data_IF_613723436698
#
_entry.id   IF_613723436698
#
_cell.length_a   1.000
_cell.length_b   1.000
_cell.length_c   1.000
_cell.angle_alpha   90.00
_cell.angle_beta   90.00
_cell.angle_gamma   90.00
#
_symmetry.space_group_name_H-M   'P 1'
#
loop_
_entity.id
_entity.type
_entity.pdbx_description
1 polymer ?
#
# COMPACT_ATOMS: atom_id res chain seq x y z
N UNK A 1 12.11 -21.86 -9.48
CA UNK A 1 12.82 -21.32 -7.65
C UNK A 1 13.28 -20.05 -8.28
N UNK A 2 13.30 -19.59 -6.91
CA UNK A 2 14.12 -18.21 -6.66
C UNK A 2 15.49 -18.71 -6.14
N UNK A 3 16.51 -18.00 -6.22
CA UNK A 3 17.52 -18.09 -5.62
C UNK A 3 18.72 -16.87 -5.43
N UNK A 4 19.15 -17.06 -4.89
CA UNK A 4 20.40 -15.53 -4.52
C UNK A 4 21.73 -16.27 -4.38
N UNK A 5 23.30 -15.30 -4.95
CA UNK A 5 24.42 -16.07 -4.82
C UNK A 5 24.90 -14.49 -4.60
N UNK A 6 25.99 -14.76 -3.91
CA UNK A 6 27.35 -13.60 -4.20
C UNK A 6 28.38 -13.96 -4.47
N UNK A 7 29.43 -12.71 -5.56
CA UNK A 7 30.37 -13.02 -5.69
C UNK A 7 31.76 -12.59 -5.16
N UNK A 8 32.36 -13.22 -4.20
CA UNK A 8 32.87 -12.73 -2.80
C UNK A 8 34.51 -11.79 -3.30
N UNK A 9 34.81 -12.83 -4.86
CA UNK A 9 36.17 -12.07 -5.73
C UNK A 9 35.75 -10.89 -6.63
N UNK A 10 34.94 -10.19 -6.32
CA UNK A 10 34.16 -9.07 -6.60
C UNK A 10 34.08 -7.75 -6.29
N UNK A 11 35.28 -7.52 -5.72
CA UNK A 11 35.12 -6.23 -5.07
C UNK A 11 33.56 -5.12 -5.30
N UNK A 12 33.47 -4.89 -6.37
CA UNK A 12 32.35 -3.82 -6.49
C UNK A 12 30.73 -4.89 -5.98
N UNK A 13 30.89 -5.97 -5.71
CA UNK A 13 29.54 -6.75 -5.26
C UNK A 13 30.18 -7.29 -3.51
N UNK A 14 30.66 -6.35 -3.14
CA UNK A 14 31.04 -6.43 -1.73
C UNK A 14 29.74 -6.07 -1.12
N UNK A 15 28.97 -6.43 -0.17
CA UNK A 15 27.79 -6.43 0.38
C UNK A 15 26.41 -6.14 -0.60
N UNK A 16 26.85 -7.12 -1.82
CA UNK A 16 25.45 -7.06 -2.71
C UNK A 16 25.06 -8.77 -3.08
N UNK A 17 23.55 -9.26 -3.05
CA UNK A 17 23.45 -10.07 -3.54
C UNK A 17 22.60 -10.22 -4.61
N UNK A 18 22.72 -10.99 -5.75
CA UNK A 18 22.42 -11.60 -6.85
C UNK A 18 20.91 -12.30 -6.79
N UNK A 19 19.91 -11.93 -6.93
CA UNK A 19 18.43 -12.29 -6.82
C UNK A 19 18.24 -12.93 -8.10
N UNK A 20 17.80 -13.97 -8.39
CA UNK A 20 17.45 -14.80 -9.85
C UNK A 20 16.86 -15.67 -10.15
N UNK A 21 15.72 -15.78 -11.15
CA UNK A 21 14.18 -16.93 -11.37
C UNK A 21 15.54 -18.09 -12.20
N UNK A 22 14.92 -18.98 -11.76
CA UNK A 22 15.04 -20.71 -12.92
C UNK A 22 14.10 -21.46 -12.66
N UNK A 23 14.41 -22.04 -13.76
CA UNK A 23 13.23 -23.70 -13.86
C UNK A 23 14.09 -24.76 -13.70
N UNK A 24 15.27 -24.56 -13.99
CA UNK A 24 16.39 -25.53 -14.33
C UNK A 24 16.92 -25.70 -12.82
N UNK A 25 17.63 -26.51 -12.34
CA UNK A 25 18.76 -26.53 -11.50
C UNK A 25 19.71 -25.67 -11.23
N UNK A 26 19.64 -24.80 -10.13
CA UNK A 26 19.92 -23.24 -9.64
C UNK A 26 21.45 -23.49 -9.71
N UNK A 27 22.45 -24.43 -9.82
CA UNK A 27 23.78 -24.45 -9.18
C UNK A 27 24.35 -24.60 -11.08
N UNK A 28 23.38 -25.13 -11.72
CA UNK A 28 23.97 -24.90 -13.48
C UNK A 28 23.00 -23.61 -13.92
N UNK A 29 22.40 -22.93 -13.57
CA UNK A 29 21.70 -21.99 -14.28
C UNK A 29 23.18 -20.57 -13.31
N UNK A 30 23.28 -20.69 -12.13
CA UNK A 30 24.49 -19.35 -12.11
C UNK A 30 25.85 -20.15 -12.74
N UNK A 31 26.07 -21.66 -12.80
CA UNK A 31 27.12 -21.75 -13.53
C UNK A 31 27.36 -20.88 -14.93
N UNK A 32 25.88 -21.19 -15.81
CA UNK A 32 25.98 -20.34 -16.92
C UNK A 32 25.76 -19.20 -17.17
N UNK A 33 24.98 -18.55 -15.72
CA UNK A 33 25.85 -16.89 -15.89
C UNK A 33 26.66 -16.71 -15.75
N UNK A 34 27.88 -17.59 -14.98
CA UNK A 34 29.00 -17.21 -14.45
C UNK A 34 30.23 -17.44 -15.35
N UNK A 35 29.80 -18.37 -15.88
CA UNK A 35 30.76 -19.08 -17.10
C UNK A 35 32.29 -18.45 -17.91
N UNK A 36 31.06 -16.83 -18.47
CA UNK A 36 32.46 -16.28 -19.30
C UNK A 36 32.91 -15.26 -18.44
N UNK A 37 33.19 -15.48 -17.30
CA UNK A 37 33.83 -14.36 -16.21
C UNK A 37 34.88 -15.05 -15.41
N UNK A 38 34.65 -16.53 -15.39
CA UNK A 38 35.21 -17.21 -14.21
C UNK A 38 35.47 -17.16 -12.97
N UNK A 39 34.32 -16.16 -12.31
CA UNK A 39 34.29 -15.84 -11.38
C UNK A 39 33.69 -17.01 -10.40
N UNK A 40 34.18 -17.36 -9.00
CA UNK A 40 34.08 -17.74 -8.17
C UNK A 40 32.60 -17.07 -7.28
N UNK A 41 31.44 -18.04 -7.01
CA UNK A 41 30.33 -17.55 -6.47
C UNK A 41 29.38 -18.04 -5.38
N UNK A 42 29.29 -18.31 -4.45
CA UNK A 42 28.54 -18.65 -3.49
C UNK A 42 26.76 -18.92 -3.75
N UNK A 43 26.50 -20.13 -3.02
CA UNK A 43 24.68 -20.02 -3.16
C UNK A 43 24.55 -19.72 -1.94
N UNK A 44 23.97 -18.58 -1.78
CA UNK A 44 22.95 -18.42 -0.67
C UNK A 44 22.11 -18.68 0.27
N UNK A 45 21.17 -18.79 -0.59
CA UNK A 45 19.96 -19.50 -0.57
C UNK A 45 19.20 -20.03 -1.97
N UNK A 46 18.48 -20.47 -1.90
CA UNK A 46 17.29 -21.01 -2.85
C UNK A 46 15.90 -21.78 -2.42
N UNK A 47 14.41 -21.01 -3.17
CA UNK A 47 13.46 -20.82 -2.62
C UNK A 47 12.75 -21.47 -3.86
N UNK A 48 11.08 -22.40 -3.80
CA UNK A 48 9.79 -22.42 -4.31
C UNK A 48 9.42 -21.21 -4.83
N UNK A 49 9.20 -20.67 -5.95
CA UNK A 49 8.50 -19.68 -6.42
C UNK A 49 7.02 -19.95 -6.36
N UNK A 50 6.18 -20.63 -5.02
CA UNK A 50 5.12 -20.39 -4.65
C UNK A 50 4.27 -19.83 -3.35
N UNK A 51 3.57 -18.95 -3.59
CA UNK A 51 2.94 -18.39 -2.74
C UNK A 51 2.35 -19.11 -1.17
N UNK A 52 2.31 -18.85 -0.02
CA UNK A 52 2.15 -19.80 1.45
C UNK A 52 0.73 -19.74 1.01
N UNK A 53 0.06 -18.71 0.89
CA UNK A 53 -1.78 -18.75 1.44
C UNK A 53 -2.39 -18.49 0.14
N UNK A 54 -1.76 -18.80 -0.64
CA UNK A 54 -2.54 -18.35 -2.25
C UNK A 54 -2.14 -19.52 -3.48
N UNK A 55 -2.81 -20.24 -3.82
CA UNK A 55 -2.50 -20.71 -5.22
C UNK A 55 -1.61 -19.80 -6.53
N UNK A 56 -0.67 -20.62 -6.89
CA UNK A 56 -0.08 -19.93 -7.91
C UNK A 56 1.43 -19.86 -7.67
N UNK A 57 1.70 -19.53 -9.04
CA UNK A 57 3.74 -18.98 -9.04
C UNK A 57 4.38 -17.60 -8.77
N UNK A 58 5.29 -16.69 -8.21
CA UNK A 58 6.03 -15.75 -8.59
C UNK A 58 7.07 -15.72 -9.25
N UNK A 59 7.49 -14.40 -9.88
CA UNK A 59 8.94 -14.52 -10.27
C UNK A 59 9.84 -13.48 -9.50
N UNK A 60 10.73 -13.39 -10.39
CA UNK A 60 12.20 -12.63 -9.39
C UNK A 60 11.86 -11.42 -9.53
N UNK A 61 11.13 -10.98 -10.81
CA UNK A 61 10.26 -9.48 -10.87
C UNK A 61 9.67 -9.06 -9.55
N UNK A 62 8.60 -10.00 -9.29
CA UNK A 62 7.97 -9.68 -8.35
C UNK A 62 8.66 -9.44 -6.91
N UNK A 63 9.59 -10.48 -6.56
CA UNK A 63 10.12 -10.12 -5.04
C UNK A 63 11.38 -9.19 -5.58
N UNK A 64 11.65 -8.65 -6.61
CA UNK A 64 12.53 -7.82 -6.69
C UNK A 64 11.76 -6.24 -6.47
N UNK A 65 10.66 -6.01 -6.84
CA UNK A 65 9.72 -4.94 -6.54
C UNK A 65 9.43 -4.74 -4.76
N UNK A 66 9.14 -6.03 -4.48
CA UNK A 66 8.91 -5.93 -3.04
C UNK A 66 10.20 -5.58 -2.39
N UNK A 67 11.53 -6.26 -2.73
CA UNK A 67 12.81 -5.56 -1.92
C UNK A 67 12.79 -3.67 -2.31
N UNK A 68 12.38 -3.46 -3.53
CA UNK A 68 12.87 -2.16 -3.67
C UNK A 68 11.60 -1.36 -2.87
N UNK A 69 10.95 -1.96 -2.85
CA UNK A 69 9.67 -1.19 -1.81
C UNK A 69 10.35 -1.07 -0.44
N UNK A 70 10.60 -1.89 -0.25
CA UNK A 70 11.27 -2.04 1.55
C UNK A 70 12.85 -1.26 1.65
N UNK A 71 12.87 -0.24 0.18
CA UNK A 71 14.08 0.44 0.59
C UNK A 71 15.41 0.39 0.33
N UNK A 72 15.61 -1.61 -0.36
CA UNK A 72 16.67 -1.96 -0.43
C UNK A 72 17.64 -1.53 -1.69
N UNK A 73 18.45 -0.79 -1.79
CA UNK A 73 19.10 -0.54 -2.91
C UNK A 73 19.13 -1.44 -3.80
N UNK A 74 19.13 -1.24 -5.58
CA UNK A 74 19.34 -1.82 -6.68
C UNK A 74 20.16 -1.08 -7.21
N UNK A 75 21.16 -2.19 -8.16
CA UNK A 75 21.77 -1.57 -9.55
C UNK A 75 21.33 -1.24 -10.38
N UNK A 76 21.37 -0.38 -11.15
CA UNK A 76 20.13 0.17 -12.16
C UNK A 76 20.18 -1.19 -13.45
N UNK A 77 18.89 -1.27 -13.39
CA UNK A 77 18.88 -2.66 -14.96
C UNK A 77 19.17 -3.73 -14.41
N UNK A 78 19.86 -3.93 -13.54
CA UNK A 78 20.36 -5.34 -12.76
C UNK A 78 19.88 -6.13 -11.94
N UNK A 79 19.64 -6.94 -11.26
CA UNK A 79 19.43 -8.01 -10.47
C UNK A 79 20.44 -8.33 -9.05
N UNK A 80 21.31 -7.16 -9.04
CA UNK A 80 22.17 -7.34 -7.69
C UNK A 80 21.14 -6.09 -7.13
N UNK A 81 21.17 -6.55 -5.33
CA UNK A 81 20.63 -5.42 -4.38
C UNK A 81 21.59 -5.98 -3.31
N UNK A 82 21.36 -4.49 -2.55
CA UNK A 82 22.33 -4.22 -1.73
C UNK A 82 22.05 -4.38 -0.27
N UNK A 83 22.49 -6.28 -0.30
CA UNK A 83 21.45 -7.12 0.84
C UNK A 83 22.55 -7.68 1.36
N UNK A 84 22.64 -8.46 2.48
CA UNK A 84 23.23 -9.54 2.63
C UNK A 84 22.53 -10.97 2.20
N UNK A 85 23.24 -12.01 2.05
CA UNK A 85 22.51 -13.22 1.66
C UNK A 85 21.19 -13.28 2.68
N UNK A 86 21.92 -13.61 4.11
CA UNK A 86 21.10 -14.13 5.11
C UNK A 86 19.79 -13.33 5.21
N UNK A 87 19.89 -11.85 5.35
CA UNK A 87 18.57 -11.00 4.98
C UNK A 87 17.44 -10.90 3.85
N UNK A 88 18.33 -11.03 2.44
CA UNK A 88 17.74 -11.51 1.88
C UNK A 88 16.80 -12.88 1.80
N UNK A 89 17.24 -14.31 2.53
CA UNK A 89 16.33 -14.86 2.75
C UNK A 89 15.27 -14.92 3.47
N UNK A 90 15.43 -13.81 4.78
CA UNK A 90 14.63 -13.65 5.52
C UNK A 90 13.27 -12.77 5.22
N UNK A 91 13.75 -11.89 3.70
CA UNK A 91 12.86 -11.06 3.35
C UNK A 91 11.95 -12.17 2.37
N UNK A 92 12.51 -13.30 1.84
CA UNK A 92 12.31 -14.22 0.87
C UNK A 92 10.94 -15.02 1.83
N UNK A 93 11.06 -15.26 2.75
CA UNK A 93 9.93 -15.92 3.60
C UNK A 93 9.10 -14.95 3.74
N UNK A 94 9.28 -13.68 4.38
CA UNK A 94 8.36 -12.99 4.30
C UNK A 94 7.86 -12.51 3.31
N UNK A 95 8.08 -12.44 2.06
CA UNK A 95 7.26 -12.05 0.90
C UNK A 95 6.50 -13.38 0.03
N UNK A 96 6.44 -14.62 1.12
CA UNK A 96 5.81 -16.17 0.86
C UNK A 96 4.77 -15.81 1.62
N UNK A 97 5.43 -15.34 3.21
CA UNK A 97 4.20 -15.51 4.41
C UNK A 97 3.34 -14.03 4.07
N UNK A 98 3.55 -13.68 3.56
CA UNK A 98 2.70 -11.81 3.54
C UNK A 98 1.98 -12.31 1.80
N UNK A 99 2.20 -13.37 1.19
CA UNK A 99 1.66 -13.45 -0.64
C UNK A 99 2.36 -11.76 -1.20
N UNK A 100 3.66 -11.63 -0.85
CA UNK A 100 3.72 -10.42 -1.31
C UNK A 100 2.85 -8.93 -0.88
N UNK A 101 2.34 -8.74 -0.10
CA UNK A 101 1.68 -7.77 0.79
C UNK A 101 2.82 -7.70 1.31
N UNK A 102 3.25 -6.14 1.37
CA UNK A 102 4.07 -5.49 2.56
C UNK A 102 3.54 -5.20 3.89
N UNK A 103 4.20 -5.73 5.39
CA UNK A 103 3.74 -5.46 5.99
C UNK A 103 3.76 -3.84 6.19
N UNK A 104 2.03 -3.63 6.07
CA UNK A 104 2.56 -2.19 6.40
C UNK A 104 2.82 -1.77 7.56
N UNK A 105 3.95 -0.19 6.87
CA UNK A 105 4.17 0.51 8.63
C UNK A 105 3.33 0.59 9.38
N UNK A 106 3.61 0.30 10.84
CA UNK A 106 2.75 0.86 11.92
C UNK A 106 2.63 2.39 10.91
N UNK A 107 1.38 2.49 11.89
CA UNK A 107 0.89 3.78 11.68
C UNK A 107 1.77 5.17 12.62
N UNK A 108 2.23 5.97 11.86
CA UNK A 108 3.22 6.72 12.73
C UNK A 108 2.36 7.41 13.91
N UNK A 109 3.23 7.75 15.20
CA UNK A 109 2.64 8.57 16.12
C UNK A 109 2.52 9.91 15.93
N UNK A 110 1.53 10.27 16.24
CA UNK A 110 1.58 11.87 15.85
C UNK A 110 0.78 12.38 17.25
N UNK A 111 0.80 14.24 17.33
CA UNK A 111 -0.15 14.81 17.97
C UNK A 111 -0.78 15.89 17.37
N UNK A 112 -1.53 15.93 17.21
CA UNK A 112 -2.69 17.44 16.57
C UNK A 112 -2.25 18.30 17.75
N UNK A 113 -2.21 19.37 16.92
CA UNK A 113 -1.65 20.91 17.65
C UNK A 113 -2.86 21.45 18.22
N UNK A 114 -3.43 22.39 19.01
CA UNK A 114 -4.50 22.64 20.04
C UNK A 114 -5.87 22.89 18.91
N UNK A 115 -5.14 23.71 17.80
CA UNK A 115 -6.38 23.72 16.79
C UNK A 115 -6.93 22.89 16.09
N UNK A 116 -5.91 21.70 15.78
CA UNK A 116 -6.35 20.59 15.07
C UNK A 116 -7.41 19.80 16.26
N UNK A 117 -6.54 19.70 17.23
CA UNK A 117 -7.97 18.82 18.13
C UNK A 117 -9.02 19.80 18.87
N UNK A 118 -9.05 21.25 18.43
CA UNK A 118 -10.63 22.28 18.20
C UNK A 118 -11.39 21.44 17.59
N UNK A 119 -10.83 21.44 15.92
CA UNK A 119 -11.27 20.93 14.98
C UNK A 119 -12.03 19.62 15.00
N UNK A 120 -11.37 19.03 15.38
CA UNK A 120 -12.03 17.51 15.68
C UNK A 120 -12.83 17.20 16.68
N UNK A 121 -12.87 17.63 17.73
CA UNK A 121 -13.71 18.06 18.99
C UNK A 121 -15.14 18.27 18.94
N UNK A 122 -15.15 20.05 18.05
CA UNK A 122 -15.95 20.58 17.61
C UNK A 122 -17.08 19.55 16.52
N UNK A 123 -15.67 18.94 15.68
CA UNK A 123 -16.75 18.66 14.49
C UNK A 123 -17.48 17.36 14.77
N UNK A 124 -16.70 16.52 15.60
CA UNK A 124 -17.09 15.17 16.03
C UNK A 124 -18.50 15.46 17.42
N UNK A 125 -18.52 16.41 18.00
CA UNK A 125 -19.46 16.44 18.94
C UNK A 125 -20.65 17.23 17.77
N UNK A 126 -20.83 17.79 16.82
CA UNK A 126 -21.46 18.02 15.97
C UNK A 126 -22.53 17.12 15.18
N UNK A 127 -21.02 16.23 14.63
CA UNK A 127 -21.74 15.01 13.88
C UNK A 127 -22.52 14.00 14.63
N UNK A 128 -21.94 14.21 16.41
CA UNK A 128 -22.42 13.10 17.06
C UNK A 128 -24.18 13.12 17.44
N UNK A 129 -24.51 14.64 17.76
CA UNK A 129 -25.60 15.30 17.95
C UNK A 129 -26.30 14.77 16.88
N UNK A 130 -26.20 15.18 15.82
CA UNK A 130 -27.37 15.06 14.30
C UNK A 130 -26.97 13.81 14.10
N UNK A 131 -26.46 12.75 14.57
CA UNK A 131 -26.43 11.11 14.35
C UNK A 131 -27.79 10.79 15.09
N UNK A 132 -27.64 10.97 16.39
CA UNK A 132 -28.30 10.89 17.59
C UNK A 132 -29.94 11.12 17.69
N UNK A 133 -29.95 12.41 16.99
CA UNK A 133 -31.31 12.92 16.43
C UNK A 133 -32.12 12.35 15.30
N UNK A 134 -31.27 11.04 14.59
CA UNK A 134 -32.01 10.96 13.41
C UNK A 134 -32.11 11.48 11.99
N UNK A 135 -31.54 12.36 11.93
CA UNK A 135 -31.87 13.42 11.05
C UNK A 135 -31.50 12.22 9.63
N UNK A 136 -32.38 12.71 8.65
CA UNK A 136 -32.63 11.69 7.06
C UNK A 136 -31.61 12.72 6.40
N UNK A 137 -30.84 13.89 6.81
CA UNK A 137 -30.00 14.17 6.22
C UNK A 137 -29.01 14.66 6.99
N UNK A 138 -27.56 14.04 6.50
CA UNK A 138 -26.26 14.43 7.48
C UNK A 138 -25.97 15.78 7.68
N UNK A 139 -25.62 16.10 8.94
CA UNK A 139 -25.26 17.77 9.63
C UNK A 139 -24.31 18.16 8.18
N UNK A 140 -23.85 19.51 7.87
CA UNK A 140 -23.05 20.09 7.25
C UNK A 140 -22.15 20.84 8.36
N UNK A 141 -20.90 20.19 8.47
CA UNK A 141 -19.60 21.71 8.87
C UNK A 141 -18.76 21.82 8.30
N UNK A 142 -18.63 23.19 8.71
CA UNK A 142 -17.61 23.88 7.40
C UNK A 142 -15.95 24.55 8.27
N UNK A 143 -14.75 23.58 8.15
CA UNK A 143 -13.61 24.38 8.38
C UNK A 143 -13.38 25.15 7.68
N UNK A 144 -13.10 26.61 8.09
CA UNK A 144 -12.22 27.38 7.61
C UNK A 144 -10.86 27.58 7.92
N UNK A 145 -10.04 26.53 7.05
CA UNK A 145 -8.68 25.89 7.27
C UNK A 145 -7.50 26.84 6.54
N UNK A 146 -6.71 27.54 6.94
CA UNK A 146 -5.16 28.28 6.37
C UNK A 146 -4.63 26.91 6.00
N UNK A 147 -3.93 27.74 4.51
CA UNK A 147 -2.71 26.74 4.35
C UNK A 147 -1.95 26.12 4.95
N UNK A 148 -1.43 25.05 5.57
CA UNK A 148 -0.64 23.89 6.04
C UNK A 148 -1.34 23.63 7.49
N UNK A 149 -2.54 23.84 7.96
CA UNK A 149 -3.30 23.54 8.51
C UNK A 149 -2.94 22.05 9.09
N UNK A 150 -3.19 21.25 7.89
CA UNK A 150 -3.02 19.58 8.06
C UNK A 150 -4.28 19.04 7.95
N UNK A 151 -4.83 19.56 6.88
CA UNK A 151 -6.32 19.07 6.73
C UNK A 151 -6.62 17.98 6.81
N UNK A 152 -6.07 17.25 5.93
CA UNK A 152 -5.79 15.94 6.00
C UNK A 152 -5.40 14.67 7.03
N UNK A 153 -4.65 15.26 7.88
CA UNK A 153 -4.15 14.56 8.73
C UNK A 153 -5.64 14.60 10.08
N UNK A 154 -6.08 16.20 10.29
CA UNK A 154 -7.41 16.40 11.11
C UNK A 154 -8.21 15.67 10.24
N UNK A 155 -9.26 15.37 8.90
CA UNK A 155 -9.55 14.65 8.95
C UNK A 155 -9.95 13.24 9.21
N UNK A 156 -8.64 12.61 8.74
CA UNK A 156 -8.69 11.21 9.42
C UNK A 156 -8.97 11.26 10.56
N UNK A 157 -7.86 12.32 11.85
CA UNK A 157 -8.28 11.39 12.97
C UNK A 157 -9.62 11.70 13.43
N UNK A 158 -10.50 13.16 12.73
CA UNK A 158 -11.55 13.31 12.66
C UNK A 158 -12.34 11.79 13.03
N UNK A 159 -12.05 11.01 11.76
CA UNK A 159 -12.96 9.71 11.45
C UNK A 159 -12.80 8.83 12.41
N UNK A 160 -11.40 8.77 12.57
CA UNK A 160 -11.47 7.85 13.76
C UNK A 160 -12.28 8.14 15.05
N UNK A 161 -12.29 9.62 15.27
CA UNK A 161 -13.12 10.02 16.47
C UNK A 161 -14.07 9.37 16.87
N UNK A 162 -15.07 9.66 15.74
CA UNK A 162 -16.23 9.32 15.35
C UNK A 162 -16.70 7.85 14.76
N UNK A 163 -15.97 7.24 14.81
CA UNK A 163 -15.70 5.54 14.52
C UNK A 163 -16.65 5.76 13.12
N UNK A 164 -15.85 6.52 12.12
CA UNK A 164 -16.83 6.33 10.63
C UNK A 164 -16.05 5.39 10.07
N UNK A 165 -17.31 4.63 9.31
CA UNK A 165 -17.00 3.24 9.25
C UNK A 165 -17.00 3.55 7.30
N UNK A 166 -17.77 4.47 6.94
CA UNK A 166 -17.47 4.88 5.46
C UNK A 166 -17.36 6.41 5.27
N UNK A 167 -15.99 6.71 4.61
CA UNK A 167 -15.44 7.69 4.31
C UNK A 167 -15.50 8.19 2.80
N UNK A 168 -16.35 8.79 2.45
CA UNK A 168 -16.16 9.41 0.70
C UNK A 168 -15.50 11.05 0.62
N UNK A 169 -14.10 11.32 0.31
CA UNK A 169 -13.35 12.28 -0.04
C UNK A 169 -14.10 12.44 -1.26
N UNK A 170 -13.77 13.72 -1.46
CA UNK A 170 -14.59 13.95 -3.32
C UNK A 170 -13.76 15.70 -3.16
N UNK A 171 -12.96 15.55 -4.43
CA UNK A 171 -12.28 16.41 -4.53
C UNK A 171 -12.64 17.49 -6.21
N UNK A 172 -12.09 18.38 -6.41
CA UNK A 172 -12.30 19.02 -7.83
C UNK A 172 -10.25 18.88 -8.38
N UNK A 173 -9.97 18.45 -7.63
CA UNK A 173 -8.57 18.20 -8.00
C UNK A 173 -7.78 17.12 -7.70
N UNK A 174 -7.97 15.85 -8.53
CA UNK A 174 -6.96 14.63 -8.64
C UNK A 174 -6.11 14.39 -8.57
N UNK A 175 -4.82 15.93 -8.58
CA UNK A 175 -3.66 15.90 -8.63
C UNK A 175 -3.22 15.50 -7.14
N UNK A 176 -3.93 15.66 -5.87
CA UNK A 176 -4.03 15.51 -5.07
C UNK A 176 -4.27 14.42 -3.82
N UNK A 177 -4.53 13.53 -4.97
CA UNK A 177 -4.81 11.79 -5.11
C UNK A 177 -3.80 11.50 -3.46
N UNK A 178 -2.69 11.39 -4.39
CA UNK A 178 -1.57 11.04 -3.65
C UNK A 178 -1.00 11.42 -2.28
N UNK A 179 -1.55 12.83 -2.11
CA UNK A 179 -0.83 13.46 -0.82
C UNK A 179 -1.81 12.77 0.15
N UNK A 180 -3.33 12.44 -0.17
CA UNK A 180 -4.28 11.44 0.95
C UNK A 180 -3.70 10.19 0.65
N UNK A 181 -3.31 9.92 0.10
CA UNK A 181 -3.04 8.29 -0.38
C UNK A 181 -1.68 8.27 1.12
N UNK A 182 -0.99 9.23 0.47
CA UNK A 182 0.47 8.95 1.38
C UNK A 182 0.53 9.94 2.65
N UNK A 183 -0.72 10.34 3.41
CA UNK A 183 -0.95 10.25 4.57
C UNK A 183 -2.06 9.30 5.22
N UNK A 184 -2.43 8.92 4.53
CA UNK A 184 -3.12 7.27 4.93
C UNK A 184 -2.25 6.27 5.25
N UNK A 185 -1.26 6.00 3.96
CA UNK A 185 -0.24 5.23 4.73
C UNK A 185 0.32 5.41 5.74
N UNK A 186 0.57 6.67 6.00
CA UNK A 186 1.66 7.58 7.75
C UNK A 186 1.04 7.25 8.79
N UNK A 187 -0.59 7.95 8.54
CA UNK A 187 -1.10 8.00 9.44
C UNK A 187 -2.55 7.34 10.04
N UNK A 188 -2.98 6.94 9.34
CA UNK A 188 -3.73 5.32 9.28
C UNK A 188 -3.73 4.02 9.49
N UNK A 189 -2.57 3.58 8.69
CA UNK A 189 -1.86 2.42 8.08
C UNK A 189 -3.12 1.44 7.94
N UNK A 190 -2.76 0.12 7.72
CA UNK A 190 -3.76 -0.97 7.54
C UNK A 190 -4.71 -1.37 8.55
N UNK A 191 -3.59 -1.23 9.86
CA UNK A 191 -4.20 -1.56 10.94
C UNK A 191 -5.46 -0.56 11.80
N UNK A 192 -5.26 0.51 10.94
CA UNK A 192 -6.05 1.70 11.23
C UNK A 192 -7.47 1.40 11.28
N UNK A 193 -8.17 -0.04 10.80
CA UNK A 193 -9.65 -0.26 10.25
C UNK A 193 -10.12 -0.06 9.43
N UNK A 194 -9.05 0.58 8.28
CA UNK A 194 -9.59 1.30 7.09
C UNK A 194 -9.15 0.64 5.63
N UNK A 195 -10.01 0.59 4.76
CA UNK A 195 -9.10 0.17 3.79
C UNK A 195 -9.28 1.44 2.45
N UNK A 196 -7.92 1.72 2.06
CA UNK A 196 -8.01 2.98 1.03
C UNK A 196 -8.15 2.70 -0.41
N UNK A 197 -9.64 3.42 -0.92
CA UNK A 197 -10.41 2.81 -2.23
C UNK A 197 -9.97 4.09 -3.16
N UNK A 198 -9.66 3.70 -4.48
CA UNK A 198 -9.66 5.02 -5.86
C UNK A 198 -9.10 4.24 -7.09
N UNK A 199 -10.19 4.78 -7.83
CA UNK A 199 -10.11 4.63 -9.22
C UNK A 199 -9.29 5.69 -9.90
N UNK A 200 -8.27 6.93 -9.37
CA UNK A 200 -7.52 7.73 -10.05
C UNK A 200 -6.39 6.72 -10.48
N UNK A 201 -5.95 6.70 -11.96
CA UNK A 201 -4.61 6.35 -12.23
C UNK A 201 -3.53 6.48 -11.48
N UNK A 202 -3.78 7.39 -10.66
CA UNK A 202 -2.43 8.03 -10.46
C UNK A 202 -1.72 6.82 -9.04
N UNK A 203 -2.73 6.79 -8.62
CA UNK A 203 -3.01 5.72 -7.15
C UNK A 203 -2.98 3.70 -8.15
N UNK A 204 -3.17 3.61 -9.02
CA UNK A 204 -3.07 2.61 -9.68
C UNK A 204 -1.85 1.56 -9.40
N UNK A 205 -2.08 0.23 -8.50
CA UNK A 205 -1.14 -0.19 -8.48
C UNK A 205 -0.42 -0.23 -7.43
N UNK A 206 -0.51 0.73 -6.66
CA UNK A 206 0.09 1.64 -5.09
C UNK A 206 -0.26 0.27 -4.05
N UNK A 207 0.74 0.58 -3.54
CA UNK A 207 0.42 -0.81 -1.82
C UNK A 207 -0.69 0.11 -1.31
N UNK A 208 -1.79 -1.11 -1.06
CA UNK A 208 -2.93 -0.77 0.13
C UNK A 208 -3.58 0.33 -0.64
N UNK A 209 -3.55 0.57 -1.42
CA UNK A 209 -4.95 1.18 -2.70
C UNK A 209 -5.86 0.10 -3.48
N UNK A 210 -6.96 -0.04 -3.52
CA UNK A 210 -7.59 -0.87 -3.67
C UNK A 210 -8.38 -0.15 -4.71
N UNK A 211 -8.63 -0.63 -5.97
CA UNK A 211 -9.89 -0.75 -6.85
C UNK A 211 -11.37 -1.06 -6.07
N UNK A 212 -12.27 0.01 -6.36
CA UNK A 212 -13.69 -0.56 -5.92
C UNK A 212 -14.08 -2.21 -6.15
N UNK A 213 -13.64 -2.94 -7.29
CA UNK A 213 -14.14 -4.20 -7.90
C UNK A 213 -13.14 -4.89 -6.81
N UNK A 214 -11.77 -4.70 -6.26
CA UNK A 214 -10.91 -5.04 -5.37
C UNK A 214 -11.52 -5.70 -4.06
N UNK A 215 -11.97 -3.87 -3.47
CA UNK A 215 -12.57 -3.89 -2.52
C UNK A 215 -13.74 -4.74 -2.33
N UNK A 216 -14.41 -4.66 -3.07
CA UNK A 216 -15.42 -5.71 -2.94
C UNK A 216 -15.71 -7.13 -3.13
N UNK A 217 -14.48 -7.62 -4.16
CA UNK A 217 -13.83 -8.76 -3.87
C UNK A 217 -13.65 -9.60 -2.52
N UNK A 218 -12.90 -8.41 -1.95
CA UNK A 218 -11.86 -8.67 -0.74
C UNK A 218 -12.66 -8.69 0.38
N UNK A 219 -14.13 -7.64 0.67
CA UNK A 219 -15.14 -8.05 1.29
C UNK A 219 -16.13 -9.00 1.09
N UNK A 220 -16.10 -9.92 -0.21
CA UNK A 220 -16.98 -10.84 -0.03
C UNK A 220 -16.49 -12.21 0.77
N UNK A 221 -15.33 -12.20 0.11
CA UNK A 221 -14.11 -13.62 0.94
C UNK A 221 -13.47 -13.48 2.25
N UNK A 222 -13.52 -12.12 2.75
CA UNK A 222 -13.54 -11.91 4.29
C UNK A 222 -14.82 -10.77 4.88
N UNK A 223 -15.59 -11.32 5.15
CA UNK A 223 -16.98 -10.74 5.54
C UNK A 223 -16.22 -9.90 7.22
N UNK A 224 -15.45 -10.81 7.68
CA UNK A 224 -15.07 -10.26 9.27
C UNK A 224 -13.85 -9.17 9.49
N UNK A 225 -13.07 -9.35 8.02
CA UNK A 225 -12.01 -8.42 8.17
C UNK A 225 -12.48 -6.77 8.27
N UNK A 226 -11.64 -6.12 8.34
CA UNK A 226 -12.04 -4.57 8.37
C UNK A 226 -12.98 -4.02 7.11
N UNK A 227 -14.08 -3.83 8.15
CA UNK A 227 -15.17 -3.31 7.70
C UNK A 227 -15.17 -1.94 7.07
N UNK A 228 -14.36 -0.59 7.64
CA UNK A 228 -13.79 0.58 7.66
C UNK A 228 -13.28 0.56 5.77
N UNK A 229 -13.72 1.67 5.10
CA UNK A 229 -12.93 2.16 4.05
C UNK A 229 -13.22 3.52 3.71
N UNK A 230 -11.75 4.09 3.09
CA UNK A 230 -11.69 5.80 2.56
C UNK A 230 -12.09 5.72 1.29
N UNK A 231 -12.58 6.22 0.86
CA UNK A 231 -12.86 6.68 -1.02
C UNK A 231 -12.34 7.76 -0.93
N UNK A 232 -11.25 7.92 -2.01
CA UNK A 232 -11.02 9.32 -2.81
C UNK A 232 -11.22 8.77 -4.44
N UNK A 233 -12.24 9.86 -4.02
CA UNK A 233 -12.87 10.07 -5.90
C UNK A 233 -12.72 11.70 -5.96
N UNK A 234 -12.50 11.61 -7.57
CA UNK A 234 -12.57 13.64 -8.39
C UNK A 234 -13.97 13.66 -8.29
N UNK A 235 -14.73 15.18 -8.98
CA UNK A 235 -15.39 15.16 -9.89
C UNK A 235 -15.53 15.15 -10.76
N UNK A 236 -14.50 14.17 -11.29
CA UNK A 236 -14.01 14.41 -13.17
C UNK A 236 -14.75 12.75 -13.22
N UNK A 237 -14.06 11.95 -11.85
CA UNK A 237 -14.66 10.52 -11.59
C UNK A 237 -16.39 9.88 -11.60
N UNK A 238 -16.74 11.16 -10.80
CA UNK A 238 -18.03 11.25 -10.88
C UNK A 238 -19.39 11.97 -11.66
N UNK A 239 -18.40 12.55 -12.58
CA UNK A 239 -19.53 13.35 -13.69
C UNK A 239 -20.48 12.57 -14.61
N UNK A 240 -21.61 12.44 -14.89
CA UNK A 240 -22.54 11.61 -15.63
C UNK A 240 -22.98 10.61 -14.77
N UNK A 241 -22.58 10.51 -13.14
CA UNK A 241 -23.33 8.98 -12.18
C UNK A 241 -25.08 9.94 -11.74
N UNK A 242 -25.81 9.13 -11.73
CA UNK A 242 -27.02 9.27 -11.95
C UNK A 242 -26.79 10.15 -10.73
N UNK A 243 -26.29 9.99 -9.21
CA UNK A 243 -26.98 11.23 -8.04
C UNK A 243 -26.19 11.97 -8.54
N UNK A 244 -25.46 12.86 -9.26
CA UNK A 244 -25.11 13.87 -9.62
C UNK A 244 -25.72 14.43 -10.95
N UNK A 245 -27.33 14.09 -11.17
CA UNK A 245 -27.72 14.65 -12.51
C UNK A 245 -27.33 13.52 -13.71
N UNK A 246 -26.24 12.64 -13.98
CA UNK A 246 -26.32 12.04 -15.26
C UNK A 246 -26.85 10.64 -15.64
N UNK A 247 -26.23 9.67 -16.00
CA UNK A 247 -26.90 8.75 -16.55
C UNK A 247 -26.41 7.07 -16.06
N UNK A 248 -25.30 7.04 -15.73
CA UNK A 248 -24.47 5.87 -15.26
C UNK A 248 -24.81 6.04 -13.41
N UNK A 249 -24.08 4.60 -13.40
CA UNK A 249 -24.38 4.37 -12.00
C UNK A 249 -22.75 4.23 -12.00
N UNK A 250 -22.26 5.30 -11.30
CA UNK A 250 -20.74 5.38 -10.94
C UNK A 250 -20.59 4.62 -9.17
N UNK A 251 -21.60 4.79 -8.31
CA UNK A 251 -21.53 4.73 -7.05
C UNK A 251 -22.29 3.75 -6.72
N UNK A 252 -21.62 2.48 -6.30
CA UNK A 252 -22.88 1.87 -5.29
C UNK A 252 -23.31 2.30 -4.26
N UNK A 253 -24.54 2.24 -3.80
CA UNK A 253 -25.34 2.44 -2.78
C UNK A 253 -25.42 0.90 -1.62
#
# INVERSE_FOLDING_TARGET
>A
QIYAYTTPEIVRHNGWTKIGYTEQDVRERIKQQTHTADVQWHLEWSGNATWEHRAGTFHDTDFHAYLEKQGVEREPKKEWFKISGEESHQQFYRFRDTDGVLDAPGAASYTLRAEQQRAVEQTGAFARAHWDEGGAHGGEFLWNAKPRFGKTLTAYDLCRSISAQKVLIVTNRPAIANSWYDDYVKFVGVDGGYRFISGVDALAGKPYCLSREEYLRAFRNDPEGPKGFIEFVSLQDLKGSIRFGGVYQKLDE
#
